data_IF_154243390204
#
_entry.id   IF_154243390204
#
_cell.length_a   1.000
_cell.length_b   1.000
_cell.length_c   1.000
_cell.angle_alpha   90.00
_cell.angle_beta   90.00
_cell.angle_gamma   90.00
#
_symmetry.space_group_name_H-M   'P 1'
#
loop_
_entity.id
_entity.type
_entity.pdbx_description
1 polymer ?
#
# COMPACT_ATOMS: atom_id res chain seq x y z
N UNK A 1 -30.50 -26.92 -19.58
CA UNK A 1 -28.92 -26.97 -19.55
C UNK A 1 -28.61 -25.28 -19.49
N UNK A 2 -29.14 -24.25 -19.28
CA UNK A 2 -28.28 -22.95 -19.64
C UNK A 2 -28.24 -22.18 -18.45
N UNK A 3 -28.98 -22.77 -17.26
CA UNK A 3 -28.58 -22.27 -15.78
C UNK A 3 -27.54 -22.63 -15.32
N UNK A 4 -27.02 -24.10 -15.52
CA UNK A 4 -25.88 -24.40 -14.69
C UNK A 4 -24.52 -23.93 -15.66
N UNK A 5 -24.47 -23.08 -17.25
CA UNK A 5 -23.44 -22.62 -17.80
C UNK A 5 -23.33 -21.20 -17.36
N UNK A 6 -24.82 -20.43 -17.17
CA UNK A 6 -24.62 -18.84 -16.45
C UNK A 6 -23.90 -19.22 -15.10
N UNK A 7 -24.41 -19.96 -13.89
CA UNK A 7 -23.67 -19.80 -12.54
C UNK A 7 -21.63 -20.32 -12.88
N UNK A 8 -21.57 -21.28 -13.75
CA UNK A 8 -20.29 -21.44 -14.04
C UNK A 8 -19.69 -20.27 -14.32
N UNK A 9 -20.36 -19.38 -15.60
CA UNK A 9 -19.85 -18.11 -15.79
C UNK A 9 -19.61 -16.76 -14.91
N UNK A 10 -20.82 -16.72 -13.94
CA UNK A 10 -20.76 -16.02 -12.46
C UNK A 10 -19.55 -16.52 -11.48
N UNK A 11 -19.24 -17.85 -11.69
CA UNK A 11 -18.31 -17.90 -10.73
C UNK A 11 -16.94 -18.04 -11.24
N UNK A 12 -16.61 -18.00 -12.60
CA UNK A 12 -15.71 -17.55 -13.22
C UNK A 12 -14.87 -16.20 -13.33
N UNK A 13 -16.02 -15.61 -13.34
CA UNK A 13 -15.52 -13.74 -13.56
C UNK A 13 -15.12 -13.73 -11.77
N UNK A 14 -16.13 -13.63 -10.47
CA UNK A 14 -15.32 -13.78 -9.43
C UNK A 14 -14.16 -14.56 -8.82
N UNK A 15 -13.97 -15.17 -9.55
CA UNK A 15 -11.91 -15.90 -9.29
C UNK A 15 -11.14 -15.51 -10.59
N UNK A 16 -11.46 -14.68 -11.29
CA UNK A 16 -10.53 -13.85 -12.47
C UNK A 16 -10.39 -12.53 -12.81
N UNK A 17 -11.64 -11.98 -11.71
CA UNK A 17 -11.51 -10.32 -11.05
C UNK A 17 -10.02 -9.70 -10.77
N UNK A 18 -9.41 -9.59 -11.62
CA UNK A 18 -8.83 -8.21 -11.80
C UNK A 18 -9.19 -7.16 -10.46
N UNK A 19 -9.01 -7.03 -9.31
CA UNK A 19 -9.14 -5.98 -8.68
C UNK A 19 -8.49 -4.95 -8.74
N UNK A 20 -8.67 -3.98 -10.23
CA UNK A 20 -8.33 -3.01 -10.47
C UNK A 20 -8.80 -1.60 -9.58
N UNK A 21 -8.05 -1.18 -9.05
CA UNK A 21 -8.20 0.19 -8.39
C UNK A 21 -9.11 1.19 -9.26
N UNK A 22 -10.17 1.40 -9.04
CA UNK A 22 -11.20 2.12 -9.72
C UNK A 22 -10.01 3.77 -10.22
N UNK A 23 -10.73 4.02 -11.50
CA UNK A 23 -10.11 5.54 -11.40
C UNK A 23 -10.88 6.44 -10.85
N UNK A 24 -10.85 7.18 -9.56
CA UNK A 24 -11.58 7.57 -8.66
C UNK A 24 -11.19 9.21 -9.09
N UNK A 25 -10.32 9.24 -10.12
CA UNK A 25 -10.46 10.78 -10.39
C UNK A 25 -11.27 11.26 -10.74
N UNK A 26 -12.22 10.36 -11.55
CA UNK A 26 -13.55 10.80 -12.26
C UNK A 26 -14.52 10.97 -11.52
N UNK A 27 -14.65 10.20 -10.50
CA UNK A 27 -15.81 10.21 -9.49
C UNK A 27 -16.03 11.41 -8.90
N UNK A 28 -17.45 11.74 -8.96
CA UNK A 28 -18.07 13.00 -8.04
C UNK A 28 -18.45 12.63 -6.87
N UNK A 29 -18.43 13.73 -6.31
CA UNK A 29 -18.31 13.86 -4.48
C UNK A 29 -18.84 12.65 -3.92
N UNK A 30 -20.62 12.62 -4.66
CA UNK A 30 -21.58 11.55 -3.57
C UNK A 30 -20.96 10.61 -4.26
N UNK A 31 -20.50 10.25 -5.36
CA UNK A 31 -19.44 8.53 -5.61
C UNK A 31 -18.46 8.85 -4.85
N UNK A 32 -17.62 9.34 -4.35
CA UNK A 32 -16.60 9.08 -3.37
C UNK A 32 -16.92 9.04 -2.26
N UNK A 33 -18.33 9.60 -1.73
CA UNK A 33 -18.74 9.35 -0.39
C UNK A 33 -19.49 7.78 -0.06
N UNK A 34 -20.23 7.74 -1.29
CA UNK A 34 -20.68 6.14 -1.34
C UNK A 34 -19.39 4.70 -1.12
N UNK A 35 -18.32 5.12 -1.73
CA UNK A 35 -17.14 4.51 -1.59
C UNK A 35 -16.46 4.31 -0.27
N UNK A 36 -16.18 5.96 -0.19
CA UNK A 36 -15.63 5.78 1.45
C UNK A 36 -16.69 5.38 2.59
N UNK A 37 -18.16 5.11 2.59
CA UNK A 37 -18.95 4.72 3.50
C UNK A 37 -19.13 2.98 3.23
N UNK A 38 -18.99 2.13 2.20
CA UNK A 38 -18.28 0.92 1.63
C UNK A 38 -16.98 0.52 2.25
N UNK A 39 -16.12 1.29 2.48
CA UNK A 39 -14.53 1.06 2.58
C UNK A 39 -14.32 0.95 4.01
N UNK A 40 -14.84 1.91 4.43
CA UNK A 40 -14.61 2.08 5.93
C UNK A 40 -14.46 0.55 6.62
N UNK A 41 -15.70 0.14 6.82
CA UNK A 41 -16.37 -0.53 7.62
C UNK A 41 -15.20 -2.50 7.35
N UNK A 42 -14.45 -2.19 5.89
CA UNK A 42 -13.83 -3.08 5.35
C UNK A 42 -12.45 -2.91 5.73
N UNK A 43 -11.98 -1.88 5.90
CA UNK A 43 -10.55 -0.97 6.73
C UNK A 43 -10.27 -1.02 7.60
N UNK A 44 -11.51 -0.56 8.76
CA UNK A 44 -11.37 0.10 10.11
C UNK A 44 -10.19 -0.43 11.04
N UNK A 45 -10.54 -1.62 11.11
CA UNK A 45 -9.30 -2.89 11.34
C UNK A 45 -8.32 -2.55 11.52
N UNK A 46 -7.90 -2.60 9.96
CA UNK A 46 -6.37 -2.69 9.42
C UNK A 46 -6.11 -0.95 9.31
N UNK A 47 -6.79 0.09 9.50
CA UNK A 47 -6.34 1.84 9.74
C UNK A 47 -5.75 1.69 10.95
N UNK A 48 -6.30 1.19 11.94
CA UNK A 48 -6.33 0.98 13.21
C UNK A 48 -4.84 0.29 13.63
N UNK A 49 -4.66 -0.54 12.65
CA UNK A 49 -3.18 -1.42 13.40
C UNK A 49 -2.02 -1.07 12.44
N UNK A 50 -2.92 -0.33 11.23
CA UNK A 50 -1.51 0.79 10.52
C UNK A 50 -0.97 1.84 11.62
N UNK A 51 -2.29 2.38 11.75
CA UNK A 51 -2.05 3.53 12.81
C UNK A 51 -0.81 3.53 14.41
N UNK A 52 -1.56 2.46 14.67
CA UNK A 52 -0.49 1.58 15.95
C UNK A 52 0.88 1.33 14.94
N UNK A 53 1.13 1.06 13.90
CA UNK A 53 2.31 0.45 13.51
C UNK A 53 2.91 2.03 13.37
N UNK A 54 2.35 3.07 12.54
CA UNK A 54 2.92 4.35 12.46
C UNK A 54 3.50 4.78 13.86
N UNK A 55 3.31 4.64 14.97
CA UNK A 55 3.36 5.22 16.48
C UNK A 55 5.26 4.39 16.69
N UNK A 56 4.47 2.85 16.51
CA UNK A 56 6.06 2.16 16.25
C UNK A 56 7.01 2.47 15.58
N UNK A 57 7.12 2.88 14.28
CA UNK A 57 7.83 3.16 13.06
C UNK A 57 8.39 4.75 13.90
N UNK A 58 7.71 6.04 14.14
CA UNK A 58 7.85 7.15 14.72
C UNK A 58 8.68 7.22 15.79
N UNK A 59 8.70 5.69 16.74
CA UNK A 59 9.92 5.34 18.17
C UNK A 59 10.88 4.75 18.21
N UNK A 60 11.06 4.02 16.59
CA UNK A 60 11.98 3.65 16.05
C UNK A 60 12.88 4.43 15.28
N UNK A 61 12.30 5.50 14.56
CA UNK A 61 13.10 6.59 14.04
C UNK A 61 13.83 7.35 14.87
N UNK A 62 12.86 7.51 15.89
CA UNK A 62 13.42 8.63 16.95
C UNK A 62 14.09 9.99 17.15
N UNK A 63 13.05 10.47 15.45
CA UNK A 63 14.31 12.07 14.93
C UNK A 63 15.38 11.62 14.10
N UNK A 64 15.35 10.38 14.34
CA UNK A 64 17.34 10.36 13.46
C UNK A 64 17.08 10.68 11.97
N UNK A 65 18.18 10.52 11.63
CA UNK A 65 18.20 11.16 9.63
C UNK A 65 18.45 9.48 8.89
N UNK A 66 17.69 9.31 8.04
CA UNK A 66 17.42 8.13 6.96
C UNK A 66 17.81 8.55 5.49
N UNK A 67 17.94 8.13 4.75
CA UNK A 67 17.89 8.27 3.47
C UNK A 67 16.69 7.56 2.65
N UNK A 68 16.32 8.46 1.69
CA UNK A 68 14.56 7.54 1.40
C UNK A 68 14.76 6.08 1.06
N UNK A 69 15.40 5.19 0.61
CA UNK A 69 15.81 4.08 0.81
C UNK A 69 15.27 3.24 2.05
N UNK A 70 16.50 3.32 3.34
CA UNK A 70 16.22 3.39 4.31
C UNK A 70 14.64 3.21 5.37
N UNK A 71 13.94 4.59 5.10
CA UNK A 71 12.73 4.69 4.72
C UNK A 71 11.75 4.18 4.74
N UNK A 72 12.19 4.02 3.22
CA UNK A 72 11.08 3.01 1.95
C UNK A 72 11.21 1.91 2.98
N UNK A 73 12.29 1.13 3.16
CA UNK A 73 12.54 -0.73 3.56
C UNK A 73 11.75 -0.49 5.30
N UNK A 74 12.15 0.34 6.32
CA UNK A 74 11.45 0.19 7.22
C UNK A 74 10.24 0.56 6.98
N UNK A 75 9.22 1.52 6.39
CA UNK A 75 7.83 1.90 6.15
C UNK A 75 7.14 0.84 5.77
N UNK A 76 7.70 0.20 4.74
CA UNK A 76 6.68 -0.77 3.55
C UNK A 76 7.15 -1.88 4.32
N UNK A 77 8.16 -2.40 5.29
CA UNK A 77 7.89 -3.42 6.15
C UNK A 77 6.76 -3.33 7.00
N UNK A 78 6.92 -2.29 8.09
CA UNK A 78 6.18 -2.15 9.80
C UNK A 78 4.91 -1.64 9.12
N UNK A 79 4.60 -1.00 8.38
CA UNK A 79 3.52 -0.42 7.63
C UNK A 79 2.19 -1.38 6.99
N UNK A 80 3.05 -2.42 5.99
CA UNK A 80 1.98 -2.95 5.04
C UNK A 80 2.64 -4.74 4.87
N UNK A 81 3.91 -5.27 5.65
CA UNK A 81 4.05 -6.65 5.69
C UNK A 81 3.27 -7.97 6.19
N UNK A 82 2.01 -7.09 7.20
CA UNK A 82 1.23 -7.48 7.97
C UNK A 82 0.01 -7.73 7.16
N UNK A 83 -0.40 -6.74 6.13
CA UNK A 83 -1.91 -6.92 5.40
C UNK A 83 -1.61 -7.48 4.50
N UNK A 84 -0.13 -7.75 3.83
CA UNK A 84 0.09 -8.63 2.72
C UNK A 84 0.96 -9.65 2.65
N UNK A 85 0.23 -10.41 3.62
CA UNK A 85 0.80 -11.61 4.02
C UNK A 85 0.15 -13.49 2.86
N UNK A 86 -1.27 -12.59 2.60
CA UNK A 86 -1.83 -13.43 1.61
C UNK A 86 -2.09 -13.60 0.32
N UNK A 87 -0.68 -12.59 -0.26
CA UNK A 87 -0.32 -12.57 -1.73
C UNK A 87 -0.53 -14.16 -2.07
N UNK A 88 -0.66 -14.43 -3.23
CA UNK A 88 -0.91 -15.04 -4.24
C UNK A 88 0.62 -14.80 -5.21
N UNK A 89 1.50 -15.58 -5.74
CA UNK A 89 2.78 -16.13 -6.82
C UNK A 89 2.42 -16.96 -7.28
N UNK A 90 1.70 -17.08 -8.57
CA UNK A 90 1.93 -18.50 -9.43
C UNK A 90 2.23 -18.02 -10.62
N UNK A 91 3.40 -18.91 -10.96
CA UNK A 91 4.28 -18.54 -12.09
C UNK A 91 4.83 -16.92 -12.41
N UNK A 92 4.40 -16.20 -13.55
CA UNK A 92 4.31 -14.96 -13.60
C UNK A 92 3.58 -13.85 -12.80
N UNK A 93 2.41 -14.21 -12.34
CA UNK A 93 1.29 -13.51 -12.00
C UNK A 93 1.42 -13.33 -10.29
N UNK A 94 1.48 -12.14 -9.97
CA UNK A 94 1.50 -11.60 -8.87
C UNK A 94 -0.37 -11.54 -8.62
N UNK A 95 -0.48 -10.93 -7.54
CA UNK A 95 -1.94 -10.59 -6.66
C UNK A 95 -1.73 -10.12 -5.20
N UNK A 96 -2.03 -9.15 -4.43
CA UNK A 96 -1.97 -8.41 -3.55
C UNK A 96 -3.16 -8.81 -2.66
N UNK A 97 -2.62 -9.35 -1.37
CA UNK A 97 -3.85 -9.55 -0.17
C UNK A 97 -5.32 -8.67 -0.74
N UNK A 98 -6.42 -9.10 -0.62
CA UNK A 98 -6.93 -8.51 -0.85
C UNK A 98 -7.44 -7.08 0.17
N UNK A 99 -6.75 -7.03 1.57
CA UNK A 99 -6.76 -6.15 2.41
C UNK A 99 -5.88 -4.82 1.94
N UNK A 100 -4.84 -5.31 1.13
CA UNK A 100 -4.11 -4.04 0.95
C UNK A 100 -4.83 -2.87 -0.22
N UNK A 101 -5.58 -4.23 -0.90
CA UNK A 101 -6.26 -3.75 -2.24
C UNK A 101 -7.33 -2.75 -1.63
N UNK A 102 -8.28 -3.00 -0.53
CA UNK A 102 -8.93 -1.98 -0.18
C UNK A 102 -8.72 -1.09 0.55
N UNK A 103 -6.96 -1.50 0.90
CA UNK A 103 -6.66 -0.33 2.21
C UNK A 103 -6.12 1.04 1.07
N UNK A 104 -5.60 0.47 0.22
CA UNK A 104 -5.34 1.56 -1.71
C UNK A 104 -6.46 2.32 -1.93
N UNK A 105 -7.46 1.89 -1.90
CA UNK A 105 -8.89 2.02 -2.26
C UNK A 105 -9.37 3.31 -1.63
N UNK A 106 -9.20 3.09 -0.24
CA UNK A 106 -9.60 3.84 0.44
C UNK A 106 -8.57 5.02 0.48
N UNK A 107 -7.30 5.12 0.33
CA UNK A 107 -6.32 6.34 0.66
C UNK A 107 -6.82 7.21 -0.67
N UNK A 108 -6.71 6.15 -1.64
CA UNK A 108 -7.13 6.86 -3.40
C UNK A 108 -8.63 8.16 -3.18
N UNK A 109 -9.26 7.34 -2.29
CA UNK A 109 -11.18 7.63 -2.22
C UNK A 109 -10.52 9.09 -1.25
N UNK A 110 -10.28 8.65 -0.16
CA UNK A 110 -9.72 9.98 0.61
C UNK A 110 -9.09 10.72 -0.21
N UNK A 111 -8.29 10.61 -1.06
CA UNK A 111 -7.40 11.89 -1.77
C UNK A 111 -8.34 12.36 -2.82
N UNK A 112 -8.78 11.83 -3.38
CA UNK A 112 -9.87 12.16 -4.45
C UNK A 112 -11.32 13.37 -3.78
N UNK A 113 -11.33 12.88 -2.55
CA UNK A 113 -12.47 13.70 -2.08
C UNK A 113 -12.21 15.33 -1.42
N UNK A 114 -10.28 15.00 -1.04
CA UNK A 114 -9.77 16.79 -1.10
C UNK A 114 -9.93 17.99 -2.07
N UNK A 115 -10.53 16.97 -3.13
CA UNK A 115 -10.40 18.18 -4.21
C UNK A 115 -12.06 18.67 -4.43
N UNK A 116 -13.16 18.30 -2.47
CA UNK A 116 -14.08 18.83 -2.60
C UNK A 116 -14.64 19.79 -1.26
N UNK A 117 -13.18 19.46 -0.66
CA UNK A 117 -13.71 20.24 1.01
C UNK A 117 -12.86 21.61 0.95
N UNK A 118 -13.38 22.50 1.72
CA UNK A 118 -12.16 23.74 1.87
C UNK A 118 -11.00 23.61 3.11
N UNK A 119 -11.25 22.52 3.72
CA UNK A 119 -9.99 22.39 4.98
C UNK A 119 -9.94 21.16 4.91
N UNK A 120 -8.60 20.58 5.37
CA UNK A 120 -8.24 19.49 6.11
C UNK A 120 -9.31 19.09 7.06
N UNK A 121 -9.46 20.11 8.40
CA UNK A 121 -10.34 19.38 8.96
C UNK A 121 -11.73 18.81 9.11
N UNK A 122 -12.27 19.26 7.47
CA UNK A 122 -13.17 18.66 7.44
C UNK A 122 -13.30 17.07 6.87
N UNK A 123 -12.37 16.58 7.24
CA UNK A 123 -12.24 15.05 6.17
C UNK A 123 -12.47 14.33 7.86
N UNK A 124 -13.01 12.95 7.71
CA UNK A 124 -12.99 12.15 8.78
C UNK A 124 -11.67 11.55 8.73
N UNK A 125 -11.91 10.91 10.70
CA UNK A 125 -10.35 10.38 11.08
C UNK A 125 -9.95 9.60 9.85
N UNK A 126 -10.47 8.94 9.45
CA UNK A 126 -9.99 7.99 8.60
C UNK A 126 -9.03 8.08 7.51
N UNK A 127 -9.74 9.64 6.59
CA UNK A 127 -9.23 10.43 5.71
C UNK A 127 -7.65 10.59 5.98
N UNK A 128 -8.25 11.89 6.50
CA UNK A 128 -6.99 11.78 8.03
C UNK A 128 -5.98 11.18 7.91
N UNK A 129 -5.58 9.51 8.95
CA UNK A 129 -4.80 8.76 8.91
C UNK A 129 -4.50 8.12 7.11
N UNK A 130 -5.41 8.19 6.86
CA UNK A 130 -5.31 7.25 5.00
C UNK A 130 -4.00 8.37 4.12
N UNK A 131 -4.64 9.85 4.42
CA UNK A 131 -3.69 10.41 3.55
C UNK A 131 -2.34 10.70 4.52
N UNK A 132 -2.17 10.66 5.26
CA UNK A 132 -1.15 10.50 6.03
C UNK A 132 -0.09 9.75 5.87
N UNK A 133 -0.12 8.22 5.45
CA UNK A 133 -0.07 6.73 5.01
C UNK A 133 0.70 7.07 3.72
N UNK A 134 -0.69 7.56 2.65
CA UNK A 134 -0.69 7.83 1.40
C UNK A 134 0.45 8.69 1.23
N UNK A 135 0.74 9.17 1.52
CA UNK A 135 2.23 10.58 1.45
C UNK A 135 3.05 9.63 0.98
N UNK A 136 3.37 8.36 1.70
CA UNK A 136 4.95 7.76 1.33
C UNK A 136 4.81 7.31 -0.10
N UNK A 137 3.83 7.18 -0.65
CA UNK A 137 3.39 6.76 -1.94
C UNK A 137 3.04 8.20 -2.98
N UNK A 138 3.54 9.17 -2.41
CA UNK A 138 3.01 10.47 -3.01
C UNK A 138 1.85 10.19 -3.84
N UNK A 139 0.59 9.64 -2.75
CA UNK A 139 -0.42 9.61 -3.33
C UNK A 139 -0.65 8.73 -5.16
N UNK A 140 -0.30 7.59 -4.95
CA UNK A 140 0.11 6.84 -5.94
C UNK A 140 -0.37 5.62 -5.44
N UNK A 141 -1.49 4.90 -6.28
CA UNK A 141 -2.30 3.70 -5.82
C UNK A 141 -0.91 2.28 -6.58
N UNK A 142 -0.93 3.17 -7.39
CA UNK A 142 0.61 1.85 -8.25
C UNK A 142 1.71 1.56 -6.78
N UNK A 143 2.27 3.18 -6.67
CA UNK A 143 3.35 3.31 -5.91
C UNK A 143 3.19 2.74 -4.23
N UNK A 144 1.76 2.57 -3.98
CA UNK A 144 1.44 1.71 -2.50
C UNK A 144 1.20 1.13 -2.92
N UNK A 145 0.97 0.03 -3.79
CA UNK A 145 0.57 -1.05 -3.81
C UNK A 145 2.44 -1.90 -4.08
N UNK A 146 2.93 -1.11 -4.67
CA UNK A 146 4.83 -1.45 -4.96
C UNK A 146 5.22 -1.03 -3.61
N UNK A 147 4.70 -0.66 -3.01
CA UNK A 147 5.52 -0.13 -1.11
C UNK A 147 5.30 -1.60 -0.31
N UNK A 148 3.98 -1.99 -0.18
CA UNK A 148 2.97 -2.90 0.25
C UNK A 148 3.71 -4.38 -0.22
N UNK A 149 3.76 -4.59 -1.63
CA UNK A 149 4.68 -5.55 -2.26
C UNK A 149 6.14 -5.61 -2.04
N UNK A 150 7.17 -4.30 -1.56
CA UNK A 150 8.30 -4.43 -1.15
C UNK A 150 7.66 -5.12 0.36
N UNK A 151 7.13 -4.51 1.00
CA UNK A 151 7.68 -4.74 2.87
C UNK A 151 7.01 -5.88 3.23
N UNK A 152 6.15 -6.88 2.20
CA UNK A 152 6.41 -8.80 2.17
C UNK A 152 7.60 -9.44 1.63
N UNK A 153 8.03 -8.22 0.77
CA UNK A 153 9.64 -8.87 0.60
C UNK A 153 10.78 -8.98 1.46
N UNK A 154 10.83 -7.29 2.09
CA UNK A 154 11.30 -7.14 3.57
C UNK A 154 11.54 -8.32 4.30
N UNK A 155 9.83 -8.66 4.67
CA UNK A 155 9.78 -9.48 5.88
C UNK A 155 10.77 -10.61 5.66
N UNK A 156 10.26 -11.73 4.44
CA UNK A 156 11.22 -12.36 3.77
C UNK A 156 12.19 -12.66 3.96
N UNK A 157 13.23 -11.72 3.50
CA UNK A 157 14.65 -11.77 3.64
C UNK A 157 15.11 -11.13 5.23
N UNK A 158 14.22 -10.53 6.40
CA UNK A 158 14.35 -10.11 7.73
C UNK A 158 14.35 -11.92 8.26
N UNK A 159 13.36 -12.71 7.84
CA UNK A 159 12.92 -14.14 8.07
C UNK A 159 14.10 -15.03 7.61
N UNK A 160 15.09 -14.27 6.40
CA UNK A 160 15.67 -15.49 5.96
C UNK A 160 17.21 -15.01 6.98
N UNK A 161 17.24 -13.75 7.24
CA UNK A 161 18.58 -13.75 8.22
C UNK A 161 18.62 -13.94 9.07
N UNK A 162 17.64 -14.49 9.93
CA UNK A 162 17.03 -14.61 11.15
C UNK A 162 17.42 -16.44 11.27
N UNK A 163 18.01 -17.02 10.31
CA UNK A 163 17.75 -18.48 10.23
C UNK A 163 16.26 -18.96 10.31
N UNK A 164 14.75 -18.31 9.89
CA UNK A 164 13.80 -18.52 10.14
C UNK A 164 13.40 -19.18 8.70
N UNK A 165 12.56 -20.37 8.91
CA UNK A 165 11.72 -21.71 8.26
C UNK A 165 10.72 -20.37 6.90
N UNK A 166 11.38 -20.09 5.71
CA UNK A 166 10.67 -19.77 4.77
C UNK A 166 9.46 -20.75 4.13
N UNK A 167 8.50 -19.98 3.76
CA UNK A 167 7.55 -20.70 2.83
C UNK A 167 8.26 -21.06 1.66
N UNK A 168 7.08 -21.87 0.28
CA UNK A 168 7.88 -21.67 -1.38
C UNK A 168 7.59 -20.26 -1.91
N UNK A 169 6.45 -19.22 -1.29
CA UNK A 169 5.49 -18.54 -2.08
C UNK A 169 6.77 -17.41 -1.06
N UNK A 170 7.60 -17.40 0.12
CA UNK A 170 8.14 -16.38 0.59
C UNK A 170 9.86 -16.55 -0.55
N UNK A 171 10.00 -17.91 -0.36
CA UNK A 171 11.10 -18.14 -1.31
C UNK A 171 11.36 -17.46 -2.80
N UNK A 172 10.07 -17.52 -3.07
CA UNK A 172 9.60 -17.14 -4.95
C UNK A 172 9.29 -15.63 -5.09
N UNK A 173 8.80 -15.20 -3.99
CA UNK A 173 8.89 -13.80 -3.10
C UNK A 173 9.89 -12.54 -3.22
N UNK A 174 10.98 -13.23 -2.74
CA UNK A 174 12.42 -12.63 -2.84
C UNK A 174 12.48 -13.20 -3.91
N UNK A 175 12.78 -14.19 -4.64
CA UNK A 175 13.38 -14.58 -6.06
C UNK A 175 12.70 -13.04 -7.14
N UNK A 176 11.68 -12.58 -6.95
CA UNK A 176 10.96 -11.70 -7.53
C UNK A 176 12.27 -10.77 -8.18
N UNK A 177 12.90 -9.91 -6.78
CA UNK A 177 14.23 -8.95 -6.87
C UNK A 177 15.11 -9.38 -7.71
N UNK A 178 15.12 -10.69 -8.58
CA UNK A 178 16.25 -11.22 -9.02
C UNK A 178 15.62 -11.67 -10.96
N UNK A 179 14.49 -11.25 -10.85
CA UNK A 179 14.14 -11.88 -12.19
C UNK A 179 13.98 -10.33 -12.86
N UNK A 180 13.73 -10.04 -14.17
CA UNK A 180 13.04 -8.93 -15.07
C UNK A 180 11.62 -8.42 -14.18
N UNK A 181 11.44 -7.36 -13.51
CA UNK A 181 10.42 -7.13 -12.61
C UNK A 181 9.08 -6.93 -13.65
N UNK A 182 9.46 -6.14 -15.37
CA UNK A 182 8.50 -6.37 -16.42
C UNK A 182 8.29 -7.42 -17.08
N UNK A 183 9.08 -8.67 -16.32
CA UNK A 183 8.52 -9.86 -16.89
C UNK A 183 6.82 -10.66 -15.81
N UNK A 184 6.88 -9.78 -14.72
CA UNK A 184 5.61 -10.42 -13.53
C UNK A 184 4.27 -9.50 -13.68
N UNK A 185 3.29 -10.19 -14.32
CA UNK A 185 1.80 -9.19 -14.22
C UNK A 185 1.62 -8.77 -12.45
N UNK A 186 1.63 -7.50 -11.92
CA UNK A 186 1.45 -7.89 -10.65
C UNK A 186 -0.22 -7.26 -11.03
N UNK A 187 -0.68 -6.70 -12.04
CA UNK A 187 -2.35 -5.95 -11.69
C UNK A 187 -2.04 -4.43 -11.67
N UNK A 188 -0.85 -4.15 -11.24
CA UNK A 188 -0.80 -2.98 -11.46
C UNK A 188 0.60 -2.54 -11.89
N UNK A 189 1.21 -0.81 -11.67
CA UNK A 189 2.50 -1.03 -12.72
C UNK A 189 3.58 -1.02 -11.38
N UNK A 190 4.23 -1.86 -11.13
CA UNK A 190 5.53 -1.75 -9.91
C UNK A 190 6.57 -0.81 -10.25
N UNK A 191 5.78 0.54 -9.39
CA UNK A 191 7.20 1.62 -9.21
C UNK A 191 7.02 2.29 -8.04
N UNK A 192 8.19 2.67 -7.61
CA UNK A 192 8.50 3.69 -6.55
C UNK A 192 8.53 5.45 -6.97
N UNK A 193 7.82 6.30 -5.56
CA UNK A 193 7.79 7.02 -6.00
C UNK A 193 9.50 7.72 -6.09
N UNK A 194 9.74 9.12 -7.19
CA UNK A 194 11.19 9.32 -6.56
C UNK A 194 11.56 10.02 -6.04
N UNK A 195 12.81 9.14 -5.77
CA UNK A 195 13.67 9.82 -4.25
C UNK A 195 13.23 10.91 -4.34
N UNK A 196 13.73 11.97 -5.17
CA UNK A 196 13.46 13.80 -4.69
C UNK A 196 12.66 14.00 -4.41
N UNK A 197 11.05 13.11 -4.36
CA UNK A 197 9.99 13.87 -3.57
C UNK A 197 9.93 13.79 -2.04
N UNK A 198 11.10 12.93 -1.38
CA UNK A 198 11.49 12.40 -0.36
C UNK A 198 12.43 13.44 0.42
N UNK A 199 13.15 14.11 -0.03
CA UNK A 199 14.00 15.41 0.19
C UNK A 199 13.41 16.73 -0.10
N UNK A 200 12.38 16.85 -0.71
CA UNK A 200 11.85 18.73 -1.23
C UNK A 200 11.57 18.81 0.51
N UNK A 201 12.16 19.99 0.77
CA UNK A 201 12.13 20.92 1.80
C UNK A 201 10.48 20.81 2.66
N UNK A 202 9.90 21.05 1.90
CA UNK A 202 8.35 21.12 2.43
C UNK A 202 7.54 19.69 3.02
N UNK A 203 7.57 18.84 2.21
CA UNK A 203 7.43 17.42 2.24
C UNK A 203 8.37 16.62 3.50
N UNK A 204 9.60 17.84 3.50
CA UNK A 204 10.81 16.63 4.26
C UNK A 204 9.83 17.39 6.03
N UNK A 205 9.49 18.13 6.14
CA UNK A 205 9.24 19.17 7.30
C UNK A 205 8.13 17.85 7.92
N UNK A 206 6.78 17.92 6.90
CA UNK A 206 5.80 16.41 7.14
C UNK A 206 6.26 15.55 7.37
N UNK A 207 7.72 14.83 6.92
CA UNK A 207 7.73 13.66 7.31
C UNK A 207 8.13 14.05 8.75
N UNK A 208 9.26 14.72 8.99
CA UNK A 208 9.63 14.87 10.19
C UNK A 208 8.09 15.29 11.43
N UNK A 209 7.36 15.96 11.51
CA UNK A 209 6.55 15.46 12.00
C UNK A 209 5.38 14.42 12.14
N UNK A 210 5.24 13.65 11.11
CA UNK A 210 4.44 12.50 10.80
C UNK A 210 4.57 11.27 10.53
N UNK A 211 6.81 11.51 10.87
CA UNK A 211 7.18 9.78 10.97
C UNK A 211 8.01 10.05 11.67
N UNK A 212 8.45 11.25 12.43
CA UNK A 212 9.76 11.73 13.47
C UNK A 212 10.67 11.05 12.77
N UNK A 213 11.19 11.52 11.66
CA UNK A 213 12.23 11.22 10.81
C UNK A 213 12.81 12.11 9.44
N UNK A 214 14.54 12.22 9.80
CA UNK A 214 14.38 13.60 9.20
C UNK A 214 15.16 13.15 7.54
N UNK A 215 14.95 13.16 6.60
CA UNK A 215 15.13 12.56 5.31
C UNK A 215 16.56 13.36 4.47
N UNK A 216 17.18 12.49 4.36
CA UNK A 216 18.33 13.36 3.82
C UNK A 216 19.00 12.69 2.61
N UNK A 217 19.52 12.66 1.25
CA UNK A 217 20.08 12.34 0.15
C UNK A 217 21.23 10.98 0.85
N UNK A 218 21.20 10.32 -0.06
CA UNK A 218 22.60 9.48 -0.03
C UNK A 218 23.75 10.05 0.10
N UNK A 219 24.74 9.82 0.79
CA UNK A 219 26.28 9.98 1.09
C UNK A 219 27.28 9.32 -0.04
#
# INVERSE_FOLDING_TARGET
MLGKTLLALGLGISTLGVQAIPKYENYSYTQLQQELQRLVPLTDVNLIMINFNLNILKKLHNGRQANAKEFLELSSYILFSYFNENYTLNGNTYRADPRIIDIVKLFDTCYHLTKYIQSYDELTVHCKSALLIYLIADFDPDALLTIATYGSIVDAQLKQSKNEPLSNKELALIGLLNKYVGSIDFGFTFKLPPFSVYYDKKRNEVFKESYNVDLVPDQ
#
